data_IF_434821404650
#
_entry.id   IF_434821404650
#
_cell.length_a   1.000
_cell.length_b   1.000
_cell.length_c   1.000
_cell.angle_alpha   90.00
_cell.angle_beta   90.00
_cell.angle_gamma   90.00
#
_symmetry.space_group_name_H-M   'P 1'
#
loop_
_entity.id
_entity.type
_entity.pdbx_description
1 polymer ?
#
# COMPACT_ATOMS: atom_id res chain seq x y z
N UNK A 1 35.06 12.23 2.89
CA UNK A 1 34.29 11.07 3.34
C UNK A 1 33.83 10.07 2.65
N UNK A 2 33.82 8.63 2.87
CA UNK A 2 33.28 7.39 2.03
C UNK A 2 32.11 7.64 2.60
N UNK A 3 30.77 7.90 1.83
CA UNK A 3 29.37 7.40 2.04
C UNK A 3 29.48 5.83 1.74
N UNK A 4 29.37 5.12 2.69
CA UNK A 4 29.20 3.42 3.06
C UNK A 4 27.95 3.64 2.25
N UNK A 5 27.46 3.37 1.27
CA UNK A 5 26.51 2.82 0.42
C UNK A 5 26.38 1.33 1.84
N UNK A 6 24.93 1.76 2.04
CA UNK A 6 24.73 0.73 3.47
C UNK A 6 23.69 -0.45 2.13
N UNK A 7 24.62 -1.53 2.32
CA UNK A 7 23.66 -2.40 1.35
C UNK A 7 22.10 -2.51 1.74
N UNK A 8 21.53 -2.65 1.22
CA UNK A 8 19.94 -2.84 1.31
C UNK A 8 19.98 -4.67 2.05
N UNK A 9 19.30 -4.44 3.57
CA UNK A 9 18.81 -5.89 4.09
C UNK A 9 18.19 -6.45 3.96
N UNK A 10 17.03 -6.42 2.62
CA UNK A 10 16.09 -6.90 1.80
C UNK A 10 16.30 -7.05 0.69
N UNK A 11 16.45 -8.28 0.22
CA UNK A 11 17.41 -8.47 -0.94
C UNK A 11 16.14 -9.22 -2.06
N UNK A 12 15.37 -8.39 -2.26
CA UNK A 12 14.29 -8.78 -3.21
C UNK A 12 14.25 -8.33 -4.69
N UNK A 13 14.23 -9.27 -5.75
CA UNK A 13 14.57 -9.41 -6.77
C UNK A 13 12.98 -8.68 -7.85
N UNK A 14 13.18 -7.21 -7.43
CA UNK A 14 11.98 -6.46 -7.87
C UNK A 14 12.37 -5.08 -8.65
N UNK A 15 11.95 -4.68 -9.73
CA UNK A 15 12.48 -3.61 -10.59
C UNK A 15 11.88 -2.30 -9.52
N UNK A 16 11.03 -2.55 -9.20
CA UNK A 16 10.62 -0.90 -8.42
C UNK A 16 9.79 -1.37 -7.11
N UNK A 17 10.17 -1.36 -5.76
CA UNK A 17 9.69 -1.39 -4.68
C UNK A 17 8.66 -0.07 -4.18
N UNK A 18 7.60 0.03 -4.31
CA UNK A 18 6.98 1.01 -3.62
C UNK A 18 5.90 0.71 -2.59
N UNK A 19 6.38 1.65 -1.29
CA UNK A 19 5.46 1.37 -0.19
C UNK A 19 4.30 2.69 -0.51
N UNK A 20 2.97 2.02 0.10
CA UNK A 20 2.16 2.37 0.30
C UNK A 20 1.93 3.06 2.17
N UNK A 21 1.82 4.90 2.14
CA UNK A 21 1.88 4.34 3.38
C UNK A 21 0.84 5.83 4.05
N UNK A 22 0.47 6.02 5.56
CA UNK A 22 -0.45 6.68 5.49
C UNK A 22 -0.42 7.53 6.62
N UNK A 23 -0.71 8.19 7.52
CA UNK A 23 0.12 8.64 9.09
C UNK A 23 -0.69 8.88 9.79
N UNK A 24 -2.12 8.37 9.32
CA UNK A 24 -3.12 7.41 10.58
C UNK A 24 -3.65 6.18 10.11
N UNK A 25 -4.38 5.34 11.10
CA UNK A 25 -4.84 4.28 10.77
C UNK A 25 -6.18 5.20 9.75
N UNK A 26 -7.15 3.77 9.47
CA UNK A 26 -8.71 3.93 8.67
C UNK A 26 -9.04 5.07 7.14
N UNK A 27 -7.82 5.43 6.77
CA UNK A 27 -8.01 6.76 5.82
C UNK A 27 -8.13 5.63 4.44
N UNK A 28 -8.01 4.21 3.88
CA UNK A 28 -8.49 3.37 3.15
C UNK A 28 -6.77 3.03 2.57
N UNK A 29 -5.84 2.85 3.14
CA UNK A 29 -4.30 2.73 2.82
C UNK A 29 -3.86 1.39 2.06
N UNK A 30 -4.99 0.38 2.65
CA UNK A 30 -5.04 -1.20 2.67
C UNK A 30 -5.78 -1.01 1.22
N UNK A 31 -6.96 -0.55 1.34
CA UNK A 31 -7.81 -0.33 -0.08
C UNK A 31 -7.07 -0.41 -1.01
N UNK A 32 -6.69 1.21 -1.13
CA UNK A 32 -5.53 1.75 -2.51
C UNK A 32 -4.64 0.46 -2.74
N UNK A 33 -3.96 0.19 -1.78
CA UNK A 33 -2.61 -0.77 -2.19
C UNK A 33 -3.00 -2.08 -3.06
N UNK A 34 -4.37 -2.95 -2.25
CA UNK A 34 -4.77 -3.90 -3.07
C UNK A 34 -5.52 -3.65 -4.37
N UNK A 35 -5.93 -2.57 -4.59
CA UNK A 35 -6.68 -1.98 -5.72
C UNK A 35 -5.81 -1.23 -6.70
N UNK A 36 -4.60 -0.78 -6.20
CA UNK A 36 -3.29 -0.26 -7.33
C UNK A 36 -2.58 -1.28 -7.15
N UNK A 37 -2.25 -2.69 -6.88
CA UNK A 37 -1.56 -3.95 -6.99
C UNK A 37 -2.31 -4.29 -8.04
N UNK A 38 -3.91 -4.94 -8.08
CA UNK A 38 -4.47 -5.39 -9.10
C UNK A 38 -4.73 -5.08 -10.33
N UNK A 39 -4.59 -3.04 -10.10
CA UNK A 39 -4.60 -2.64 -11.24
C UNK A 39 -3.29 -2.59 -12.19
N UNK A 40 -2.34 -2.79 -11.50
CA UNK A 40 -0.75 -2.47 -12.00
C UNK A 40 -0.68 -4.14 -12.82
N UNK A 41 -1.49 -4.87 -12.11
CA UNK A 41 -1.93 -6.48 -12.44
C UNK A 41 -2.18 -6.28 -13.94
N UNK A 42 -3.41 -5.81 -14.16
CA UNK A 42 -4.21 -5.50 -15.42
C UNK A 42 -3.27 -4.51 -16.36
N UNK A 43 -2.84 -3.69 -16.18
CA UNK A 43 -1.62 -3.03 -17.17
C UNK A 43 -0.82 -3.71 -17.41
N UNK A 44 -0.11 -5.02 -17.11
CA UNK A 44 0.43 -6.38 -17.82
C UNK A 44 1.69 -6.68 -16.78
N UNK A 45 1.83 -5.94 -16.09
CA UNK A 45 2.93 -6.06 -14.43
C UNK A 45 3.04 -7.08 -13.99
N UNK A 46 4.40 -7.41 -13.76
CA UNK A 46 4.52 -9.01 -12.89
C UNK A 46 4.43 -7.95 -11.21
N UNK A 47 3.74 -8.72 -10.28
CA UNK A 47 2.93 -7.57 -9.35
C UNK A 47 3.02 -8.93 -7.53
N UNK A 48 3.98 -8.14 -6.61
CA UNK A 48 3.83 -8.75 -5.59
C UNK A 48 2.95 -7.68 -4.43
N UNK A 49 2.44 -8.02 -3.78
CA UNK A 49 2.08 -7.25 -2.42
C UNK A 49 2.26 -8.06 -1.03
N UNK A 50 3.11 -7.14 -0.80
CA UNK A 50 3.23 -7.25 1.02
C UNK A 50 2.64 -6.54 1.54
N UNK A 51 2.09 -7.37 2.93
CA UNK A 51 1.09 -6.70 3.94
C UNK A 51 2.13 -6.70 5.23
N UNK A 52 2.71 -5.41 4.97
CA UNK A 52 3.45 -5.40 6.72
C UNK A 52 2.95 -4.48 7.59
N UNK A 53 1.51 -4.03 7.63
CA UNK A 53 0.89 -3.70 8.67
C UNK A 53 0.20 -4.99 9.76
N UNK A 54 1.50 -4.80 10.84
CA UNK A 54 1.29 -6.32 11.93
C UNK A 54 0.57 -6.39 12.94
N UNK A 55 -0.22 -5.01 12.81
CA UNK A 55 -1.16 -4.94 13.95
C UNK A 55 -2.39 -5.07 13.62
N UNK A 56 -3.08 -5.21 12.02
CA UNK A 56 -3.90 -5.15 11.56
C UNK A 56 -3.77 -5.76 10.19
N UNK A 57 -3.66 -6.56 9.73
CA UNK A 57 -3.55 -7.47 8.55
C UNK A 57 -4.89 -7.10 7.83
N UNK A 58 -4.91 -6.95 7.01
CA UNK A 58 -6.09 -6.50 6.20
C UNK A 58 -6.09 -7.24 4.47
N UNK A 59 -4.84 -7.53 3.86
CA UNK A 59 -4.82 -8.00 2.80
C UNK A 59 -5.15 -9.09 2.56
N UNK A 60 -5.30 -10.01 3.11
CA UNK A 60 -5.65 -11.20 3.23
C UNK A 60 -6.98 -11.77 2.88
N UNK A 61 -7.40 -10.92 3.61
CA UNK A 61 -9.17 -11.24 3.41
C UNK A 61 -9.78 -10.38 2.20
N UNK A 62 -9.14 -9.02 1.80
CA UNK A 62 -9.22 -7.93 0.82
C UNK A 62 -9.09 -8.85 -0.37
N UNK A 63 -7.74 -9.52 -0.36
CA UNK A 63 -7.50 -10.42 -1.58
C UNK A 63 -8.29 -11.84 -1.95
N UNK A 64 -9.06 -11.53 -0.56
CA UNK A 64 -9.80 -13.00 -0.59
C UNK A 64 -8.96 -14.10 0.09
N UNK A 65 -7.63 -14.17 0.26
CA UNK A 65 -7.39 -15.41 0.71
C UNK A 65 -7.40 -16.00 1.85
N UNK A 66 -7.33 -17.12 2.21
CA UNK A 66 -8.07 -17.71 3.59
C UNK A 66 -6.54 -19.19 3.84
N UNK A 67 -6.07 -19.46 2.79
CA UNK A 67 -5.08 -20.11 2.43
C UNK A 67 -3.90 -19.69 3.60
N UNK A 68 -3.03 -20.70 3.89
CA UNK A 68 -1.65 -20.66 4.87
C UNK A 68 -0.53 -21.03 3.44
N UNK A 69 0.79 -20.28 3.77
CA UNK A 69 1.58 -20.50 2.81
C UNK A 69 2.22 -21.95 2.71
N UNK A 70 3.01 -22.31 1.81
CA UNK A 70 3.66 -23.85 2.06
C UNK A 70 5.43 -23.32 1.90
N UNK A 71 5.79 -23.65 2.32
CA UNK A 71 7.55 -23.22 2.13
C UNK A 71 7.91 -24.93 0.93
N UNK A 72 8.67 -24.25 0.31
CA UNK A 72 9.56 -25.32 -0.69
C UNK A 72 10.18 -25.77 -0.29
N UNK A 73 11.26 -26.67 -1.43
CA UNK A 73 12.29 -27.21 -0.64
C UNK A 73 13.50 -26.24 -0.52
N UNK A 74 13.65 -25.50 -1.16
CA UNK A 74 14.88 -24.57 -0.82
C UNK A 74 14.24 -23.50 0.44
N UNK A 75 13.75 -23.64 1.55
CA UNK A 75 13.49 -23.54 2.85
C UNK A 75 12.34 -22.18 2.54
N UNK A 76 11.84 -21.78 1.64
CA UNK A 76 11.20 -19.98 1.52
C UNK A 76 10.12 -20.63 1.17
N UNK A 77 9.15 -19.71 1.43
CA UNK A 77 7.92 -19.17 1.73
C UNK A 77 7.14 -19.03 0.44
N UNK A 78 6.52 -20.30 -0.11
CA UNK A 78 5.47 -19.63 -1.73
C UNK A 78 4.27 -18.75 -1.48
N UNK A 79 4.59 -17.54 -1.88
CA UNK A 79 3.40 -16.33 -1.77
C UNK A 79 2.14 -16.92 -2.42
N UNK A 80 1.21 -17.19 -1.80
CA UNK A 80 -0.25 -17.01 -2.39
C UNK A 80 -0.14 -16.10 -3.71
N UNK A 81 -1.20 -16.45 -4.62
CA UNK A 81 -1.71 -16.15 -5.67
C UNK A 81 -3.07 -15.96 -5.81
N UNK A 82 -3.44 -14.67 -5.65
CA UNK A 82 -5.19 -14.45 -6.07
C UNK A 82 -5.15 -13.04 -7.06
N UNK A 83 -5.92 -13.19 -8.27
CA UNK A 83 -6.01 -12.18 -9.02
C UNK A 83 -4.69 -11.80 -10.17
N UNK A 84 -4.05 -12.93 -9.87
CA UNK A 84 -2.96 -12.87 -10.92
C UNK A 84 -2.00 -11.77 -10.08
N UNK A 85 -1.91 -11.96 -8.55
CA UNK A 85 -0.93 -10.71 -7.80
C UNK A 85 -0.24 -12.07 -6.69
N UNK A 86 0.82 -12.02 -6.36
CA UNK A 86 1.62 -12.90 -5.81
C UNK A 86 1.60 -12.06 -4.14
N UNK A 87 0.76 -12.56 -2.93
CA UNK A 87 0.42 -12.24 -1.97
C UNK A 87 0.85 -12.81 -0.92
N UNK A 88 1.67 -11.68 0.26
CA UNK A 88 2.24 -11.99 1.14
C UNK A 88 2.16 -11.28 2.31
N UNK A 89 1.59 -11.58 3.59
CA UNK A 89 1.08 -11.37 4.89
C UNK A 89 1.49 -12.06 5.85
N UNK A 90 1.12 -11.28 7.20
CA UNK A 90 1.97 -11.41 8.68
C UNK A 90 0.68 -12.40 9.09
N UNK A 91 -0.32 -12.00 8.06
CA UNK A 91 -2.01 -12.36 8.80
C UNK A 91 -1.82 -13.80 8.43
N UNK A 92 -1.17 -14.48 7.23
CA UNK A 92 -1.30 -15.75 7.27
C UNK A 92 -0.40 -16.61 8.24
N UNK A 93 0.67 -15.57 8.72
CA UNK A 93 1.41 -16.67 9.70
C UNK A 93 1.00 -16.49 10.89
N UNK A 94 0.05 -16.24 11.21
CA UNK A 94 -1.04 -15.44 12.54
C UNK A 94 -2.45 -16.12 12.92
N UNK A 95 -2.54 -16.83 14.09
CA UNK A 95 -3.94 -16.88 13.96
C UNK A 95 -4.83 -16.01 14.65
N UNK A 96 -5.76 -15.68 13.72
CA UNK A 96 -6.84 -14.23 13.92
C UNK A 96 -6.97 -14.29 15.08
N UNK A 97 -7.44 -14.88 15.85
CA UNK A 97 -7.90 -14.70 17.78
C UNK A 97 -6.87 -15.33 18.52
N UNK A 98 -5.52 -15.15 18.10
CA UNK A 98 -4.21 -15.02 18.99
C UNK A 98 -3.36 -13.61 19.23
N UNK A 99 -4.13 -12.60 20.47
CA UNK A 99 -3.24 -11.82 20.86
C UNK A 99 -1.66 -11.62 20.76
N UNK A 100 -1.19 -11.78 19.65
CA UNK A 100 0.25 -11.35 19.55
C UNK A 100 0.62 -10.10 20.12
N UNK A 101 1.93 -10.58 21.15
CA UNK A 101 2.53 -9.31 21.64
C UNK A 101 3.90 -8.98 21.20
N UNK A 102 3.63 -8.43 20.00
CA UNK A 102 4.40 -7.86 19.37
C UNK A 102 5.35 -6.67 19.78
N UNK A 103 6.97 -7.55 20.36
CA UNK A 103 7.76 -6.25 20.57
C UNK A 103 8.47 -5.95 19.01
N UNK A 104 9.69 -4.98 19.34
CA UNK A 104 10.08 -4.21 17.88
C UNK A 104 11.20 -5.44 17.43
N UNK A 105 12.27 -6.38 18.10
CA UNK A 105 12.88 -7.27 17.49
C UNK A 105 11.78 -8.36 16.54
N UNK A 106 10.95 -8.41 17.46
CA UNK A 106 9.66 -9.30 16.78
C UNK A 106 9.22 -9.34 15.17
N UNK A 107 8.93 -8.07 15.14
CA UNK A 107 8.48 -7.00 13.91
C UNK A 107 9.40 -6.99 13.15
N UNK A 108 10.76 -6.77 13.81
CA UNK A 108 12.14 -6.77 12.75
C UNK A 108 12.42 -8.10 12.00
N UNK A 109 12.20 -9.34 12.97
CA UNK A 109 12.71 -10.81 12.35
C UNK A 109 11.20 -11.08 11.37
N UNK A 110 10.48 -11.13 12.00
CA UNK A 110 8.62 -10.89 10.85
C UNK A 110 9.07 -10.40 9.56
N UNK A 111 9.07 -9.52 9.64
CA UNK A 111 9.43 -8.22 8.32
C UNK A 111 10.28 -9.34 7.30
N UNK A 112 11.57 -9.08 8.09
CA UNK A 112 12.96 -9.51 7.35
C UNK A 112 12.48 -10.77 6.65
N UNK A 113 11.61 -12.02 7.49
CA UNK A 113 11.53 -13.44 6.69
C UNK A 113 10.42 -13.37 5.79
N UNK A 114 9.44 -12.45 5.40
CA UNK A 114 8.60 -11.79 4.61
C UNK A 114 9.24 -11.26 3.37
N UNK A 115 10.30 -10.41 3.49
CA UNK A 115 11.35 -9.70 2.68
C UNK A 115 11.99 -11.30 2.36
N UNK A 116 13.01 -11.38 2.99
CA UNK A 116 13.83 -12.54 2.79
C UNK A 116 14.06 -13.85 2.58
N UNK A 117 13.02 -14.66 3.39
CA UNK A 117 12.37 -15.64 3.51
C UNK A 117 11.33 -16.13 2.14
N UNK A 118 10.61 -15.57 1.29
CA UNK A 118 9.34 -15.63 0.59
C UNK A 118 10.30 -15.41 -0.98
N UNK A 119 9.84 -17.08 -1.65
CA UNK A 119 9.82 -16.97 -3.33
C UNK A 119 9.20 -15.96 -4.10
N UNK A 120 9.64 -14.74 -3.63
CA UNK A 120 8.80 -13.75 -4.95
C UNK A 120 9.07 -13.89 -6.51
N UNK A 121 10.25 -14.56 -6.82
CA UNK A 121 10.57 -14.37 -8.33
C UNK A 121 10.55 -13.23 -8.51
N UNK A 122 11.01 -12.73 -9.99
CA UNK A 122 10.77 -11.75 -10.79
C UNK A 122 10.05 -10.84 -10.88
N UNK A 123 9.87 -9.47 -10.27
CA UNK A 123 8.89 -8.82 -10.22
C UNK A 123 9.14 -7.74 -11.21
N UNK A 124 7.89 -6.80 -11.60
CA UNK A 124 7.95 -5.42 -12.15
C UNK A 124 7.89 -4.51 -10.81
N UNK A 125 6.89 -5.01 -9.73
CA UNK A 125 6.67 -3.95 -8.44
C UNK A 125 6.41 -4.80 -7.49
N UNK A 126 6.51 -4.53 -6.21
CA UNK A 126 6.54 -4.91 -5.31
C UNK A 126 5.84 -3.73 -4.29
N UNK A 127 4.63 -3.91 -4.42
CA UNK A 127 4.02 -2.84 -3.34
C UNK A 127 3.67 -3.55 -1.73
N UNK A 128 4.41 -2.65 -0.83
CA UNK A 128 4.24 -2.65 0.36
C UNK A 128 3.31 -1.72 1.00
N UNK A 129 2.13 -2.62 1.44
CA UNK A 129 1.38 -1.85 2.47
C UNK A 129 2.07 -1.68 4.29
N UNK A 130 2.43 -0.32 4.27
CA UNK A 130 2.73 -0.21 5.32
C UNK A 130 1.75 -0.44 7.11
N UNK A 131 2.27 -0.65 7.84
CA UNK A 131 1.83 0.09 8.62
C UNK A 131 1.19 1.67 9.09
N UNK A 132 -0.09 2.05 9.88
CA UNK A 132 -0.20 3.35 9.70
C UNK A 132 0.58 4.16 10.54
N UNK A 133 0.92 5.57 10.40
CA UNK A 133 1.32 6.46 11.33
C UNK A 133 2.78 6.68 10.88
N UNK A 134 3.82 6.84 11.48
CA UNK A 134 5.18 7.35 11.20
C UNK A 134 6.23 6.66 12.31
N UNK A 135 6.05 5.93 13.00
CA UNK A 135 6.71 5.03 13.47
C UNK A 135 7.94 4.30 13.57
N UNK A 136 8.73 3.56 14.58
CA UNK A 136 10.00 3.30 14.24
C UNK A 136 9.73 2.12 13.37
N UNK A 137 8.36 1.29 13.09
CA UNK A 137 7.89 0.13 12.39
C UNK A 137 8.77 0.99 10.84
N UNK A 138 7.90 1.60 10.30
CA UNK A 138 7.73 2.55 8.94
C UNK A 138 9.19 2.97 9.02
N UNK A 139 9.58 3.35 9.53
CA UNK A 139 11.10 4.21 9.53
C UNK A 139 12.09 3.04 8.98
N UNK A 140 12.15 1.99 9.85
CA UNK A 140 13.15 0.92 9.89
C UNK A 140 12.58 0.49 8.76
N UNK A 141 11.79 0.23 8.29
CA UNK A 141 10.80 -0.99 6.80
C UNK A 141 11.54 -0.13 5.57
N UNK A 142 11.64 1.56 5.78
CA UNK A 142 12.03 2.84 4.68
C UNK A 142 13.78 2.39 4.90
N UNK A 143 14.13 2.11 5.63
CA UNK A 143 15.84 2.93 5.79
C UNK A 143 16.22 1.10 5.01
N UNK A 144 15.38 -0.07 5.81
CA UNK A 144 16.40 -1.38 5.53
C UNK A 144 15.78 -1.99 3.81
N UNK A 145 14.49 -0.98 3.40
CA UNK A 145 13.77 -1.27 1.81
C UNK A 145 14.94 -0.54 0.94
N UNK A 146 15.34 -0.96 -0.05
CA UNK A 146 15.54 -0.51 -1.48
C UNK A 146 14.34 0.17 -1.42
N UNK A 147 13.76 1.53 -1.23
CA UNK A 147 12.44 1.89 -2.15
C UNK A 147 12.69 2.45 -2.84
N UNK A 148 11.87 2.10 -4.25
CA UNK A 148 11.86 2.99 -5.29
C UNK A 148 11.16 4.66 -5.28
N UNK A 149 10.07 4.04 -4.56
CA UNK A 149 9.63 5.87 -3.14
C UNK A 149 8.53 4.74 -2.69
N UNK A 150 7.24 6.12 -2.15
CA UNK A 150 6.45 6.36 -1.55
C UNK A 150 5.12 6.79 -2.22
N UNK A 151 3.96 6.48 -1.77
CA UNK A 151 2.95 7.43 -2.15
C UNK A 151 1.75 7.16 -0.71
N UNK A 152 1.47 8.47 -0.50
CA UNK A 152 0.82 8.90 0.60
C UNK A 152 -0.60 8.90 0.61
N UNK A 153 -1.34 8.01 1.10
CA UNK A 153 -2.82 8.01 1.46
C UNK A 153 -3.32 9.14 2.74
N UNK A 154 -4.42 9.93 2.48
CA UNK A 154 -5.09 10.66 3.10
C UNK A 154 -6.40 10.91 2.98
N UNK A 155 -7.58 11.30 4.06
CA UNK A 155 -8.29 11.94 3.53
C UNK A 155 -8.71 13.45 3.89
N UNK A 156 -9.31 13.88 3.19
CA UNK A 156 -9.74 15.48 3.22
C UNK A 156 -9.51 16.07 4.87
N UNK A 157 -9.59 15.51 5.81
CA UNK A 157 -9.74 16.19 7.14
C UNK A 157 -8.23 16.63 7.71
N UNK A 158 -8.56 17.93 7.93
CA UNK A 158 -7.04 18.29 8.66
C UNK A 158 -6.07 17.66 9.37
N UNK A 159 -7.23 16.91 10.83
CA UNK A 159 -5.87 16.29 11.37
C UNK A 159 -5.34 14.92 10.43
N UNK A 160 -5.73 14.08 9.30
CA UNK A 160 -5.70 13.26 8.49
C UNK A 160 -3.84 14.17 7.58
N UNK A 161 -4.72 15.03 7.21
CA UNK A 161 -3.51 15.80 6.37
C UNK A 161 -2.40 16.15 7.44
N UNK A 162 -2.57 17.11 8.54
CA UNK A 162 -1.22 16.57 9.50
C UNK A 162 -0.48 15.74 9.38
N UNK A 163 -1.02 14.40 9.88
CA UNK A 163 -0.35 13.48 9.70
C UNK A 163 0.55 12.96 8.40
N UNK A 164 -0.31 13.15 6.97
CA UNK A 164 0.23 12.61 6.22
C UNK A 164 1.08 13.42 5.64
N UNK A 165 1.71 14.76 6.15
CA UNK A 165 2.88 16.08 5.61
C UNK A 165 4.04 15.01 7.21
N UNK A 166 3.70 14.48 8.40
CA UNK A 166 5.07 13.83 8.98
C UNK A 166 4.84 12.91 8.08
N UNK A 167 4.56 11.77 7.23
CA UNK A 167 4.75 10.72 6.11
C UNK A 167 5.51 11.09 5.40
N UNK A 168 5.35 12.69 4.72
CA UNK A 168 6.31 13.04 3.70
C UNK A 168 7.68 13.46 4.51
N UNK A 169 7.44 13.98 5.34
CA UNK A 169 9.06 14.53 5.93
C UNK A 169 9.74 13.19 6.63
N UNK A 170 8.74 11.63 6.87
CA UNK A 170 9.47 10.90 7.80
C UNK A 170 10.35 10.36 6.06
N UNK A 171 9.97 10.24 4.88
CA UNK A 171 10.75 9.45 3.93
C UNK A 171 11.64 10.43 3.06
N UNK A 172 11.07 11.72 3.62
CA UNK A 172 12.51 12.87 2.91
C UNK A 172 13.65 12.84 3.93
N UNK A 173 13.65 12.37 5.10
CA UNK A 173 14.85 11.90 5.95
C UNK A 173 15.33 10.90 5.79
N UNK A 174 15.02 10.17 5.34
CA UNK A 174 15.65 9.03 4.94
C UNK A 174 15.47 8.49 3.25
N UNK A 175 15.84 9.66 2.45
CA UNK A 175 15.83 9.85 1.20
C UNK A 175 15.41 8.75 0.22
N UNK A 176 14.09 8.27 0.89
CA UNK A 176 12.94 7.81 -0.07
C UNK A 176 12.17 9.15 -0.73
N UNK A 177 11.96 9.10 -2.23
CA UNK A 177 11.47 9.53 -2.80
C UNK A 177 9.69 9.71 -2.42
N UNK A 178 8.34 11.14 -2.44
CA UNK A 178 7.80 10.68 -2.67
C UNK A 178 6.84 10.55 -4.08
N UNK A 179 6.26 9.74 -4.06
CA UNK A 179 5.84 9.79 -5.59
C UNK A 179 4.82 10.43 -5.57
N UNK A 180 3.94 10.51 -4.63
CA UNK A 180 2.47 11.75 -4.36
C UNK A 180 1.89 11.31 -3.77
N UNK A 181 0.59 12.37 -3.34
CA UNK A 181 -0.77 12.03 -2.30
C UNK A 181 -1.25 11.86 -3.12
N UNK A 182 -2.52 10.54 -2.63
CA UNK A 182 -3.61 10.71 -2.99
C UNK A 182 -5.00 10.75 -1.72
N UNK A 183 -5.77 11.49 -2.70
CA UNK A 183 -6.63 12.08 -1.39
C UNK A 183 -7.78 10.71 -1.35
N UNK A 184 -8.12 10.25 -0.90
CA UNK A 184 -9.26 8.97 -0.74
C UNK A 184 -10.16 9.76 0.32
N UNK A 185 -11.59 8.67 -0.16
CA UNK A 185 -12.73 9.79 0.65
C UNK A 185 -13.14 10.86 0.17
N UNK A 186 -12.61 11.65 -0.82
CA UNK A 186 -12.43 12.70 -1.23
C UNK A 186 -14.13 13.36 -1.48
N UNK A 187 -14.91 12.60 -1.61
CA UNK A 187 -16.40 12.94 -1.97
C UNK A 187 -17.17 12.06 -2.02
N UNK A 188 -18.47 11.99 -2.23
CA UNK A 188 -19.59 10.81 -1.95
C UNK A 188 -20.48 11.46 -3.52
N UNK A 189 -20.82 10.50 -3.98
CA UNK A 189 -21.84 11.04 -5.04
C UNK A 189 -23.40 9.93 -4.61
N UNK A 190 -24.18 10.43 -4.67
CA UNK A 190 -25.39 10.29 -4.00
C UNK A 190 -26.14 9.40 -5.69
N UNK A 191 -26.36 8.33 -4.97
CA UNK A 191 -26.70 7.07 -6.18
C UNK A 191 -28.14 7.55 -6.55
N UNK A 192 -28.93 8.28 -5.79
CA UNK A 192 -30.36 8.33 -6.05
C UNK A 192 -30.39 10.04 -6.64
N UNK A 193 -29.69 11.10 -6.62
CA UNK A 193 -29.96 12.07 -6.78
C UNK A 193 -28.14 12.37 -7.56
N UNK A 194 -27.65 12.07 -7.84
CA UNK A 194 -26.56 11.86 -8.74
C UNK A 194 -25.53 13.60 -8.21
N UNK A 195 -25.89 14.03 -7.16
CA UNK A 195 -25.50 15.02 -6.51
C UNK A 195 -24.30 14.67 -5.89
N UNK A 196 -22.79 15.46 -6.53
CA UNK A 196 -21.87 15.11 -5.32
C UNK A 196 -21.86 15.73 -4.12
N UNK A 197 -21.47 15.26 -2.88
CA UNK A 197 -21.09 15.61 -1.70
C UNK A 197 -19.81 15.49 -0.76
N UNK A 198 -18.98 17.02 -0.49
CA UNK A 198 -17.74 16.70 -0.01
C UNK A 198 -18.18 16.46 1.69
N UNK A 199 -18.07 15.69 1.78
CA UNK A 199 -19.07 15.07 3.52
C UNK A 199 -17.33 14.95 4.57
N UNK A 200 -16.20 15.22 4.00
CA UNK A 200 -15.11 15.27 4.87
C UNK A 200 -14.46 16.51 4.43
N UNK A 201 -14.83 17.69 3.88
CA UNK A 201 -14.29 18.40 2.99
C UNK A 201 -13.70 18.05 1.65
N UNK A 202 -13.11 18.87 1.00
CA UNK A 202 -11.84 18.43 -0.74
C UNK A 202 -10.87 19.43 -0.60
N UNK A 203 -9.82 18.70 -1.17
CA UNK A 203 -8.66 19.32 -1.91
C UNK A 203 -7.80 19.17 -1.04
N UNK A 204 -7.96 19.52 0.32
CA UNK A 204 -7.09 18.99 1.38
C UNK A 204 -5.26 18.48 1.01
N UNK A 205 -5.73 17.13 0.41
CA UNK A 205 -4.14 16.81 0.14
C UNK A 205 -3.98 17.30 -1.23
N UNK A 206 -4.23 18.09 -2.13
CA UNK A 206 -4.16 18.65 -3.06
C UNK A 206 -3.50 19.95 -2.49
N UNK A 207 -3.86 20.57 -1.90
CA UNK A 207 -3.01 22.07 -1.07
C UNK A 207 -1.86 21.36 -0.81
N UNK A 208 -1.76 20.45 -0.20
CA UNK A 208 -0.36 20.09 0.33
C UNK A 208 0.23 19.66 -0.36
N UNK A 209 0.25 19.21 -1.73
CA UNK A 209 0.71 18.26 -2.30
C UNK A 209 1.76 20.04 -3.29
N UNK A 210 1.01 20.87 -3.58
CA UNK A 210 1.36 21.90 -3.80
C UNK A 210 2.64 22.59 -3.13
N UNK A 211 2.37 22.88 -1.37
CA UNK A 211 3.25 23.18 -0.42
C UNK A 211 4.63 22.73 -0.65
N UNK A 212 4.53 20.89 -0.80
CA UNK A 212 5.82 19.93 -1.04
C UNK A 212 5.77 19.92 -2.21
N UNK A 213 5.82 20.32 -2.86
CA UNK A 213 6.18 20.09 -4.25
C UNK A 213 6.31 18.79 -4.87
N UNK A 214 4.95 18.37 -4.02
CA UNK A 214 5.31 16.79 -4.57
C UNK A 214 3.88 16.79 -5.44
N UNK A 215 3.73 15.42 -6.66
CA UNK A 215 2.47 15.20 -7.34
C UNK A 215 1.40 15.16 -6.30
N UNK A 216 0.27 15.74 -6.94
CA UNK A 216 -1.35 15.12 -6.40
C UNK A 216 -1.86 13.88 -7.85
N UNK A 217 -1.82 12.90 -7.16
CA UNK A 217 -2.05 11.25 -7.82
C UNK A 217 -3.89 11.70 -8.41
N UNK A 218 -4.49 11.69 -7.46
CA UNK A 218 -5.64 11.78 -7.80
C UNK A 218 -6.24 12.02 -6.02
N UNK A 219 -8.19 11.62 -6.33
CA UNK A 219 -9.10 12.07 -5.53
C UNK A 219 -9.90 10.66 -6.27
N UNK A 220 -9.91 9.67 -4.91
CA UNK A 220 -10.96 8.34 -4.69
C UNK A 220 -12.19 8.98 -3.80
N UNK A 221 -13.14 8.79 -4.78
CA UNK A 221 -14.08 8.97 -3.70
C UNK A 221 -14.84 7.96 -2.90
N UNK A 222 -15.79 8.22 -1.51
CA UNK A 222 -16.22 7.10 -0.99
C UNK A 222 -17.50 6.53 -1.84
N UNK A 223 -17.68 4.93 -1.58
CA UNK A 223 -18.28 4.18 -3.20
C UNK A 223 -18.67 2.88 -2.02
N UNK A 224 -19.81 2.91 -2.33
CA UNK A 224 -20.54 1.63 -0.96
C UNK A 224 -20.04 0.19 -1.61
N UNK A 225 -19.52 0.22 -3.22
CA UNK A 225 -19.33 -1.18 -4.12
C UNK A 225 -17.91 -1.49 -3.95
N UNK A 226 -17.25 -0.57 -3.76
CA UNK A 226 -15.61 -0.49 -3.65
C UNK A 226 -15.90 -0.97 -1.72
N UNK A 227 -16.39 -0.63 -0.61
CA UNK A 227 -16.14 -1.22 0.47
C UNK A 227 -16.79 -2.56 0.84
N UNK A 228 -18.16 -2.68 0.01
CA UNK A 228 -18.47 -3.94 -0.28
C UNK A 228 -18.06 -4.83 -0.70
N UNK A 229 -17.03 -5.01 -1.78
CA UNK A 229 -16.39 -6.05 -2.51
C UNK A 229 -14.75 -6.25 -1.67
N UNK A 230 -14.35 -4.85 -1.02
CA UNK A 230 -13.12 -5.18 -0.14
C UNK A 230 -13.69 -6.10 1.21
N UNK A 231 -14.33 -6.14 1.43
CA UNK A 231 -15.33 -6.98 3.18
C UNK A 231 -15.63 -8.63 2.02
N UNK A 232 -15.59 -8.29 1.10
CA UNK A 232 -16.22 -9.70 0.11
C UNK A 232 -14.74 -10.44 -0.34
N UNK A 233 -13.56 -9.69 -0.20
CA UNK A 233 -12.28 -10.43 -0.78
C UNK A 233 -12.57 -10.36 -1.92
N UNK A 234 -12.80 -9.31 -2.96
CA UNK A 234 -13.24 -9.30 -4.26
C UNK A 234 -12.35 -7.62 -4.92
N UNK A 235 -11.33 -7.16 -4.90
CA UNK A 235 -10.74 -5.87 -5.04
C UNK A 235 -11.51 -5.42 -6.53
N UNK A 236 -11.79 -3.89 -6.15
CA UNK A 236 -13.19 -3.59 -7.01
C UNK A 236 -12.28 -3.59 -8.69
N UNK A 237 -11.21 -3.52 -8.75
CA UNK A 237 -10.46 -3.29 -9.83
C UNK A 237 -10.21 -4.81 -10.52
N UNK A 238 -10.68 -5.86 -10.25
CA UNK A 238 -10.68 -7.06 -10.48
C UNK A 238 -11.10 -7.05 -12.00
N UNK A 239 -12.29 -6.43 -12.14
CA UNK A 239 -12.75 -6.63 -13.86
C UNK A 239 -12.28 -5.49 -14.87
N UNK A 240 -12.66 -5.55 -15.58
CA UNK A 240 -12.25 -4.71 -16.69
C UNK A 240 -13.14 -3.80 -17.35
N UNK A 241 -14.35 -3.71 -15.98
CA UNK A 241 -15.64 -2.62 -16.42
C UNK A 241 -14.72 -1.26 -15.93
N UNK A 242 -14.92 -0.51 -17.11
CA UNK A 242 -14.37 1.14 -17.08
C UNK A 242 -15.95 1.63 -16.41
N UNK A 243 -14.96 1.82 -15.24
CA UNK A 243 -16.35 2.35 -13.98
C UNK A 243 -15.39 4.15 -13.60
N UNK A 244 -16.13 5.06 -13.06
CA UNK A 244 -15.04 6.26 -12.89
C UNK A 244 -13.70 6.03 -11.89
N UNK A 245 -13.83 5.33 -10.79
CA UNK A 245 -13.28 4.84 -9.94
C UNK A 245 -12.10 3.84 -10.25
N UNK A 246 -12.18 3.04 -11.32
CA UNK A 246 -11.15 2.15 -11.70
C UNK A 246 -10.38 3.07 -13.09
N UNK A 247 -10.88 4.02 -13.32
CA UNK A 247 -10.20 4.74 -14.49
C UNK A 247 -9.36 6.08 -13.26
N UNK A 248 -9.79 6.09 -12.12
CA UNK A 248 -8.99 7.15 -11.56
C UNK A 248 -7.49 6.21 -10.79
N UNK A 249 -8.05 4.56 -10.64
CA UNK A 249 -6.91 3.83 -10.63
C UNK A 249 -5.81 3.82 -11.72
N UNK A 250 -6.53 3.77 -12.47
CA UNK A 250 -5.43 3.31 -14.17
C UNK A 250 -4.87 4.53 -14.22
N UNK A 251 -5.62 5.79 -13.78
CA UNK A 251 -4.30 6.61 -14.39
C UNK A 251 -3.46 6.92 -13.17
N UNK A 252 -3.87 6.66 -12.03
CA UNK A 252 -2.96 6.66 -10.85
C UNK A 252 -1.48 5.77 -10.88
N UNK A 253 -1.96 4.44 -11.39
CA UNK A 253 -0.89 3.30 -12.00
C UNK A 253 -0.17 4.23 -12.53
N UNK A 254 -0.51 4.79 -13.86
CA UNK A 254 0.02 5.17 -15.18
C UNK A 254 1.20 6.44 -14.92
N UNK A 255 0.57 7.09 -14.21
CA UNK A 255 1.22 8.59 -13.66
C UNK A 255 2.88 7.56 -12.39
N UNK A 256 2.33 6.43 -11.92
CA UNK A 256 3.51 6.04 -11.30
C UNK A 256 4.31 4.93 -12.14
N UNK A 257 4.10 4.66 -13.26
CA UNK A 257 4.58 3.53 -14.30
C UNK A 257 5.73 4.52 -14.94
N UNK A 258 5.14 5.86 -15.12
CA UNK A 258 6.20 6.58 -15.86
C UNK A 258 7.04 7.47 -15.36
N UNK A 259 7.06 7.21 -13.74
CA UNK A 259 7.93 7.73 -13.35
C UNK A 259 9.16 6.81 -12.27
N UNK A 260 8.91 5.49 -12.41
CA UNK A 260 9.34 4.08 -11.99
C UNK A 260 9.92 3.37 -12.73
#
# INVERSE_FOLDING_TARGET
>A
MNEKITESRFKIKAKNIIAIASGKGGVGKSTFAVNFAVTLKNLGYSIGILDADIYGPSVPRMMGISDKPVTNDNNKLVPLINYGVKCMSIGFLIEESTPAIWRGPMVMKALEQMFNGVEWGELDYLIIDLPPGTGDAQLTLAQSSKLSGSIIISTPQDIALLDAIKGINMFNKVNVPVLGIVENMSYFICNNCKQKHEIFSNGGAKKESEKFNIPFLGEIPIDIDLRIKSDEGKPFCISEIKNDISEIYISIAKKIADKT
#
